data_IF_234607165889
#
_entry.id   IF_234607165889
#
_cell.length_a   1.000
_cell.length_b   1.000
_cell.length_c   1.000
_cell.angle_alpha   90.00
_cell.angle_beta   90.00
_cell.angle_gamma   90.00
#
_symmetry.space_group_name_H-M   'P 1'
#
loop_
_entity.id
_entity.type
_entity.pdbx_description
1 polymer ?
#
# COMPACT_ATOMS: atom_id res chain seq x y z
N UNK A 1 15.65 5.26 16.50
CA UNK A 1 16.08 3.85 15.90
C UNK A 1 15.83 4.42 14.21
N UNK A 2 17.33 3.72 14.04
CA UNK A 2 17.56 4.23 12.44
C UNK A 2 17.43 3.26 11.48
N UNK A 3 17.46 3.03 10.22
CA UNK A 3 17.18 2.36 9.11
C UNK A 3 18.47 2.63 8.39
N UNK A 4 18.85 2.68 7.61
CA UNK A 4 20.28 2.56 6.92
C UNK A 4 19.90 1.52 5.41
N UNK A 5 19.75 2.21 4.28
CA UNK A 5 19.65 2.28 2.95
C UNK A 5 20.94 2.09 2.24
N UNK A 6 21.31 1.23 1.96
CA UNK A 6 22.64 0.97 1.03
C UNK A 6 22.37 0.41 -0.42
N UNK A 7 22.84 1.12 -1.20
CA UNK A 7 22.98 1.04 -2.64
C UNK A 7 21.79 -0.25 -3.46
N UNK A 8 20.66 0.67 -3.06
CA UNK A 8 19.11 0.54 -3.11
C UNK A 8 18.60 1.26 -3.10
N UNK A 9 16.95 1.62 -4.41
CA UNK A 9 15.90 2.80 -4.49
C UNK A 9 15.05 2.19 -3.29
N UNK A 10 15.07 0.99 -2.92
CA UNK A 10 13.82 0.43 -2.33
C UNK A 10 13.20 1.15 -0.48
N UNK A 11 14.02 2.42 -0.59
CA UNK A 11 13.93 3.23 0.53
C UNK A 11 12.07 3.40 1.00
N UNK A 12 11.35 3.25 0.57
CA UNK A 12 9.73 3.52 1.04
C UNK A 12 9.25 2.46 1.64
N UNK A 13 9.54 1.27 0.53
CA UNK A 13 8.91 -0.17 1.27
C UNK A 13 9.87 -0.82 2.31
N UNK A 14 10.88 -0.55 2.64
CA UNK A 14 11.62 -0.91 3.61
C UNK A 14 11.32 -0.11 5.16
N UNK A 15 11.27 1.39 4.50
CA UNK A 15 10.29 1.87 5.82
C UNK A 15 8.79 1.68 6.48
N UNK A 16 8.22 1.37 4.95
CA UNK A 16 6.81 1.01 5.44
C UNK A 16 6.90 -0.42 6.48
N UNK A 17 7.44 -1.28 5.95
CA UNK A 17 7.57 -2.76 6.53
C UNK A 17 7.60 -2.15 7.70
N UNK A 18 9.12 -1.52 8.24
CA UNK A 18 9.59 -1.66 9.23
C UNK A 18 8.23 -0.97 10.39
N UNK A 19 7.70 0.30 10.05
CA UNK A 19 6.61 0.57 10.65
C UNK A 19 5.82 0.10 11.11
N UNK A 20 5.59 -0.91 10.54
CA UNK A 20 4.72 -2.15 10.61
C UNK A 20 4.55 -3.04 12.24
N UNK A 21 6.18 -3.06 12.19
CA UNK A 21 6.56 -3.44 13.61
C UNK A 21 6.78 -2.72 14.82
N UNK A 22 7.00 -1.46 14.37
CA UNK A 22 7.45 -0.57 15.51
C UNK A 22 6.26 0.90 14.84
N UNK A 23 4.78 0.40 15.50
CA UNK A 23 4.22 1.85 15.58
C UNK A 23 4.42 3.18 16.06
N UNK A 24 4.53 4.52 15.49
CA UNK A 24 4.60 5.25 16.55
C UNK A 24 6.06 5.90 16.73
N UNK A 25 7.26 4.99 15.96
CA UNK A 25 8.60 4.92 16.43
C UNK A 25 9.09 6.48 15.69
N UNK A 26 9.87 6.63 16.19
CA UNK A 26 10.49 7.66 15.06
C UNK A 26 11.55 6.89 14.07
N UNK A 27 11.86 6.89 13.30
CA UNK A 27 12.54 5.97 11.92
C UNK A 27 13.41 6.60 11.37
N UNK A 28 14.81 7.13 11.88
CA UNK A 28 15.83 8.06 11.05
C UNK A 28 16.05 7.27 9.47
N UNK A 29 15.78 7.59 8.53
CA UNK A 29 16.75 7.09 7.85
C UNK A 29 18.19 7.91 7.02
N UNK A 30 18.95 6.62 6.66
CA UNK A 30 20.13 6.82 6.75
C UNK A 30 20.91 6.41 5.44
N UNK A 31 21.71 7.01 4.78
CA UNK A 31 22.14 6.74 3.16
C UNK A 31 23.78 5.86 3.04
N UNK A 32 24.00 6.04 4.39
CA UNK A 32 25.80 5.73 4.80
C UNK A 32 25.80 5.25 5.84
N UNK A 33 26.75 4.34 5.99
CA UNK A 33 27.32 3.80 7.31
C UNK A 33 27.56 4.91 8.39
N UNK A 34 26.87 5.57 9.52
CA UNK A 34 27.47 6.32 10.42
C UNK A 34 27.94 5.57 11.85
N UNK A 35 28.59 6.12 12.70
CA UNK A 35 28.97 5.45 14.11
C UNK A 35 27.19 5.78 15.09
N UNK A 36 26.92 4.46 14.91
CA UNK A 36 25.55 4.11 16.03
C UNK A 36 26.55 4.01 17.43
N UNK A 37 25.78 4.83 18.28
CA UNK A 37 25.92 4.72 19.92
C UNK A 37 25.15 3.21 20.26
N UNK A 38 25.91 2.40 21.36
CA UNK A 38 25.82 1.11 20.96
C UNK A 38 24.55 0.32 21.96
N UNK A 39 23.48 1.56 22.27
CA UNK A 39 22.13 1.44 22.78
C UNK A 39 20.74 1.68 21.41
N UNK A 40 21.09 1.99 20.68
CA UNK A 40 19.94 2.37 19.06
C UNK A 40 20.07 0.79 18.72
N UNK A 41 18.63 0.66 18.50
CA UNK A 41 18.61 -0.06 16.96
C UNK A 41 18.90 0.08 15.67
N UNK A 42 19.09 -0.37 15.33
CA UNK A 42 19.96 -0.29 13.95
C UNK A 42 19.08 -1.33 13.18
N UNK A 43 18.28 -0.71 11.85
CA UNK A 43 18.56 -2.09 10.74
C UNK A 43 19.23 -1.69 9.50
N UNK A 44 19.79 -2.58 9.18
CA UNK A 44 20.49 -1.74 7.67
C UNK A 44 19.63 -3.12 6.61
N UNK A 45 19.18 -2.31 5.24
CA UNK A 45 19.09 -3.10 3.92
C UNK A 45 20.23 -2.90 3.04
N UNK A 46 20.90 -3.63 2.30
CA UNK A 46 21.51 -3.87 1.78
C UNK A 46 21.75 -4.00 0.33
N UNK A 47 22.24 -3.73 -1.06
CA UNK A 47 22.17 -4.35 -2.12
C UNK A 47 23.38 -4.09 -2.53
N UNK A 48 24.27 -5.36 -3.15
CA UNK A 48 25.74 -5.08 -3.66
C UNK A 48 25.46 -5.61 -5.58
N UNK A 49 26.36 -6.03 -5.97
CA UNK A 49 26.81 -6.35 -7.15
C UNK A 49 26.42 -7.91 -7.23
N UNK A 50 27.04 -8.96 -6.03
CA UNK A 50 26.50 -10.03 -5.76
C UNK A 50 25.20 -10.33 -4.68
N UNK A 51 25.13 -9.60 -3.73
CA UNK A 51 24.27 -10.07 -2.24
C UNK A 51 23.09 -8.83 -2.00
N UNK A 52 22.26 -9.49 -1.65
CA UNK A 52 21.28 -9.02 -0.71
C UNK A 52 21.63 -9.29 0.81
N UNK A 53 21.76 -7.75 1.57
CA UNK A 53 21.93 -8.03 3.45
C UNK A 53 21.24 -7.26 3.77
N UNK A 54 20.58 -7.65 4.64
CA UNK A 54 19.88 -7.39 5.85
C UNK A 54 19.92 -7.67 6.90
N UNK A 55 20.03 -6.33 8.10
CA UNK A 55 20.77 -6.56 9.22
C UNK A 55 19.53 -6.22 10.17
N UNK A 56 20.38 -6.66 11.51
CA UNK A 56 19.22 -5.88 12.90
C UNK A 56 20.73 -5.87 13.96
N UNK A 57 20.39 -5.38 14.69
CA UNK A 57 21.08 -4.53 16.06
C UNK A 57 20.91 -3.81 17.26
N UNK A 58 20.61 -4.49 18.32
CA UNK A 58 19.71 -3.85 19.38
C UNK A 58 20.92 -4.15 20.61
N UNK A 59 21.85 -3.70 20.93
CA UNK A 59 22.53 -4.15 22.57
C UNK A 59 23.18 -5.39 22.40
N UNK A 60 23.23 -5.86 23.25
CA UNK A 60 23.96 -7.28 21.94
C UNK A 60 22.66 -8.60 21.19
N UNK A 61 21.87 -7.91 21.27
CA UNK A 61 21.33 -9.13 19.68
C UNK A 61 21.89 -8.43 18.39
N UNK A 62 22.79 -9.33 17.79
CA UNK A 62 23.12 -8.66 16.48
C UNK A 62 22.27 -10.43 15.42
N UNK A 63 21.49 -9.82 14.33
CA UNK A 63 21.38 -11.23 13.32
C UNK A 63 21.60 -10.59 12.13
N UNK A 64 22.26 -11.18 11.32
CA UNK A 64 22.43 -10.46 9.42
C UNK A 64 21.64 -11.63 8.90
N UNK A 65 21.42 -11.22 7.83
CA UNK A 65 20.93 -12.46 6.64
C UNK A 65 21.29 -11.83 5.20
N UNK A 66 22.03 -12.59 4.58
CA UNK A 66 22.97 -12.55 2.85
C UNK A 66 21.85 -13.50 2.44
N UNK A 67 21.43 -13.10 1.37
CA UNK A 67 21.24 -13.96 -0.06
C UNK A 67 21.94 -13.56 -1.21
N UNK A 68 22.38 -14.23 -2.28
CA UNK A 68 22.32 -14.07 -3.64
C UNK A 68 21.17 -13.08 -4.13
N UNK A 69 22.24 -12.26 -5.01
CA UNK A 69 21.37 -10.98 -5.84
C UNK A 69 20.44 -11.77 -6.65
N UNK A 70 19.10 -12.22 -6.16
CA UNK A 70 18.11 -12.07 -7.61
C UNK A 70 18.27 -11.27 -8.66
N UNK A 71 17.18 -11.65 -9.99
CA UNK A 71 16.89 -10.94 -10.81
C UNK A 71 16.42 -9.42 -10.05
N UNK A 72 16.78 -8.24 -11.42
CA UNK A 72 16.53 -7.19 -10.87
C UNK A 72 14.92 -6.86 -10.38
N UNK A 73 14.09 -7.66 -11.19
CA UNK A 73 12.63 -7.67 -10.76
C UNK A 73 12.06 -8.01 -9.32
N UNK A 74 12.95 -8.75 -8.79
CA UNK A 74 12.89 -9.46 -7.53
C UNK A 74 13.57 -8.75 -6.43
N UNK A 75 14.24 -8.13 -6.67
CA UNK A 75 15.40 -7.47 -5.54
C UNK A 75 14.51 -6.83 -4.37
N UNK A 76 13.76 -5.97 -4.68
CA UNK A 76 12.30 -4.91 -4.04
C UNK A 76 11.98 -6.79 -3.17
N UNK A 77 11.15 -7.09 -3.41
CA UNK A 77 10.70 -8.60 -3.13
C UNK A 77 11.54 -9.91 -2.00
N UNK A 78 12.51 -9.64 -2.47
CA UNK A 78 13.65 -10.62 -1.61
C UNK A 78 13.95 -9.86 -0.28
N UNK A 79 14.33 -8.43 -0.60
CA UNK A 79 14.79 -7.70 0.64
C UNK A 79 13.69 -7.58 1.62
N UNK A 80 12.29 -7.08 1.18
CA UNK A 80 11.61 -6.95 1.91
C UNK A 80 11.26 -8.37 2.44
N UNK A 81 11.08 -9.97 1.89
CA UNK A 81 10.92 -10.86 2.56
C UNK A 81 12.12 -11.29 3.98
N UNK A 82 13.23 -11.02 3.66
CA UNK A 82 14.19 -10.77 4.39
C UNK A 82 14.14 -10.28 5.54
N UNK A 83 13.53 -8.91 5.29
CA UNK A 83 13.80 -7.66 6.48
C UNK A 83 12.20 -8.37 7.25
N UNK A 84 11.16 -8.36 6.68
CA UNK A 84 10.02 -8.93 7.10
C UNK A 84 10.06 -10.57 8.35
N UNK A 85 10.80 -11.21 7.68
CA UNK A 85 11.35 -12.44 8.74
C UNK A 85 12.01 -11.84 9.60
N UNK A 86 12.80 -11.36 9.70
CA UNK A 86 13.94 -10.65 10.70
C UNK A 86 13.43 -10.13 11.86
N UNK A 87 12.24 -9.16 11.21
CA UNK A 87 11.39 -8.28 12.08
C UNK A 87 10.19 -8.81 13.00
N UNK A 88 9.94 -10.38 12.22
CA UNK A 88 8.54 -11.12 13.04
C UNK A 88 9.83 -11.97 14.01
N UNK A 89 10.97 -12.77 13.95
CA UNK A 89 11.63 -13.04 14.83
C UNK A 89 11.79 -12.13 16.30
N UNK A 90 12.56 -10.89 15.73
CA UNK A 90 12.55 -10.15 16.94
C UNK A 90 11.61 -9.45 17.32
N UNK A 91 10.75 -9.50 17.49
CA UNK A 91 9.39 -8.38 17.64
C UNK A 91 8.54 -9.73 18.01
N UNK A 92 8.58 -11.24 17.82
CA UNK A 92 7.70 -12.08 17.93
C UNK A 92 5.75 -11.77 17.18
N UNK A 93 6.01 -10.53 17.09
CA UNK A 93 4.87 -10.05 15.87
C UNK A 93 4.81 -10.88 14.30
N UNK A 94 3.71 -11.44 14.15
CA UNK A 94 3.46 -11.54 12.44
C UNK A 94 2.40 -10.53 11.89
N UNK A 95 2.33 -9.54 11.40
CA UNK A 95 1.33 -9.32 10.70
C UNK A 95 0.69 -9.74 10.07
N UNK A 96 -1.08 -9.97 10.07
CA UNK A 96 -1.90 -10.94 9.40
C UNK A 96 -1.28 -10.49 8.08
N UNK A 97 -1.56 -9.39 7.94
CA UNK A 97 -1.31 -8.94 6.05
C UNK A 97 0.24 -9.12 5.65
N UNK A 98 1.19 -10.01 6.38
CA UNK A 98 2.07 -10.39 5.93
C UNK A 98 3.19 -9.26 5.54
N UNK A 99 4.02 -9.21 4.66
CA UNK A 99 4.57 -8.59 4.09
C UNK A 99 4.16 -7.12 3.17
N UNK A 100 2.83 -7.32 3.09
CA UNK A 100 2.21 -5.81 1.87
C UNK A 100 1.99 -4.51 2.65
N UNK A 101 2.35 -3.51 1.63
CA UNK A 101 2.53 -2.33 2.39
C UNK A 101 2.42 -1.56 1.32
N UNK A 102 1.44 -0.30 1.82
CA UNK A 102 0.71 0.32 0.62
C UNK A 102 0.05 -0.17 -1.02
N UNK A 103 -0.08 -1.21 -0.57
CA UNK A 103 -0.67 -1.95 -2.30
C UNK A 103 -2.41 -2.04 -1.19
N UNK A 104 -3.28 -1.78 -2.35
CA UNK A 104 -4.75 -2.81 -2.79
C UNK A 104 -4.66 -4.21 -2.84
N UNK A 105 -5.06 -4.59 -2.28
CA UNK A 105 -4.70 -6.70 -1.91
C UNK A 105 -5.14 -7.01 -3.06
N UNK A 106 -6.66 -6.68 -2.86
CA UNK A 106 -7.33 -7.31 -3.79
C UNK A 106 -7.19 -6.98 -5.76
N UNK A 107 -6.46 -5.79 -5.60
CA UNK A 107 -5.99 -5.76 -7.03
C UNK A 107 -4.85 -6.33 -7.35
N UNK A 108 -3.81 -6.94 -6.60
CA UNK A 108 -2.50 -7.57 -6.64
C UNK A 108 -3.02 -9.28 -6.76
N UNK A 109 -3.54 -9.90 -6.35
CA UNK A 109 -4.06 -10.83 -5.84
C UNK A 109 -4.98 -11.39 -7.45
N UNK A 110 -6.13 -10.49 -7.93
CA UNK A 110 -6.49 -10.09 -8.82
C UNK A 110 -5.87 -10.71 -10.35
N UNK A 111 -4.06 -10.07 -10.20
CA UNK A 111 -3.36 -9.91 -11.43
C UNK A 111 -2.86 -11.06 -11.33
N UNK A 112 -2.62 -11.92 -10.13
CA UNK A 112 -2.02 -13.28 -9.73
C UNK A 112 -3.40 -14.51 -10.56
N UNK A 113 -4.44 -14.14 -10.21
CA UNK A 113 -5.10 -15.38 -10.51
C UNK A 113 -5.48 -14.91 -11.93
N UNK A 114 -5.30 -13.64 -12.56
CA UNK A 114 -5.83 -13.48 -14.00
C UNK A 114 -4.58 -14.21 -14.90
N UNK A 115 -3.23 -14.61 -14.28
CA UNK A 115 -2.18 -15.16 -14.61
C UNK A 115 -2.09 -16.61 -14.42
N UNK A 116 -2.47 -17.10 -13.21
CA UNK A 116 -1.98 -17.91 -12.41
C UNK A 116 -3.15 -18.95 -12.22
N UNK A 117 -4.07 -18.47 -11.84
CA UNK A 117 -5.64 -19.19 -11.52
C UNK A 117 -5.75 -18.97 -10.08
N UNK A 118 -6.24 -19.01 -9.21
CA UNK A 118 -7.27 -18.26 -7.87
C UNK A 118 -6.22 -19.16 -6.98
N UNK A 119 -5.79 -20.64 -6.82
CA UNK A 119 -5.89 -20.91 -6.24
C UNK A 119 -4.22 -20.70 -6.02
N UNK A 120 -3.27 -21.06 -7.20
CA UNK A 120 -1.84 -20.39 -7.04
C UNK A 120 -1.96 -19.00 -6.33
N UNK A 121 -2.89 -18.17 -7.35
CA UNK A 121 -2.77 -16.56 -6.33
C UNK A 121 -2.80 -16.62 -4.73
N UNK A 122 -3.89 -17.80 -4.28
CA UNK A 122 -3.73 -17.61 -2.79
C UNK A 122 -2.33 -18.10 -2.07
N UNK A 123 -1.55 -19.07 -3.12
CA UNK A 123 -0.39 -20.11 -2.64
C UNK A 123 0.49 -18.54 -2.50
N UNK A 124 0.54 -18.04 -3.58
CA UNK A 124 1.55 -16.87 -3.24
C UNK A 124 1.42 -15.82 -2.75
N UNK A 125 0.23 -15.32 -2.10
CA UNK A 125 -0.47 -14.26 -0.99
C UNK A 125 0.28 -15.00 0.33
N UNK A 126 0.32 -16.46 0.73
CA UNK A 126 0.51 -16.97 1.71
C UNK A 126 1.96 -17.69 1.68
N UNK A 127 2.36 -17.84 0.86
CA UNK A 127 4.07 -18.62 1.03
C UNK A 127 5.39 -17.32 0.63
N UNK A 128 4.62 -16.37 -0.72
CA UNK A 128 5.65 -15.52 -0.69
C UNK A 128 5.49 -14.20 -0.14
N UNK A 129 4.64 -13.79 0.41
CA UNK A 129 4.04 -12.83 0.92
C UNK A 129 3.79 -12.87 2.65
N UNK A 130 3.61 -13.86 2.60
CA UNK A 130 3.17 -14.01 4.25
C UNK A 130 1.74 -13.53 4.47
N UNK A 131 1.24 -13.44 4.05
CA UNK A 131 -0.43 -13.17 4.13
C UNK A 131 -1.29 -14.25 5.37
N UNK A 132 -1.72 -13.63 5.82
CA UNK A 132 -2.81 -15.12 6.75
C UNK A 132 -3.45 -15.92 5.42
N UNK A 133 -3.88 -17.25 6.04
CA UNK A 133 -4.76 -17.65 5.02
C UNK A 133 -6.28 -16.75 5.43
N UNK A 134 -6.63 -16.30 6.69
CA UNK A 134 -7.78 -15.56 6.73
C UNK A 134 -8.31 -14.32 6.02
N UNK A 135 -7.06 -13.53 5.65
CA UNK A 135 -6.57 -12.02 4.64
C UNK A 135 -6.42 -13.03 3.50
N UNK A 136 -6.17 -13.69 3.11
CA UNK A 136 -5.88 -14.30 1.96
C UNK A 136 -7.46 -14.38 1.65
N UNK A 137 -7.86 -15.74 2.68
CA UNK A 137 -9.40 -15.96 1.68
C UNK A 137 -10.60 -14.32 1.90
N UNK A 138 -10.38 -12.78 2.86
CA UNK A 138 -10.89 -11.62 2.55
C UNK A 138 -10.42 -11.19 1.50
N UNK A 139 -9.05 -11.81 0.72
CA UNK A 139 -8.61 -10.85 -0.76
C UNK A 139 -9.47 -11.56 -1.82
N UNK A 140 -9.53 -12.59 -1.89
CA UNK A 140 -9.96 -13.51 -3.01
C UNK A 140 -11.46 -13.06 -2.97
N UNK A 141 -12.05 -13.15 -1.81
CA UNK A 141 -13.63 -12.66 -1.65
C UNK A 141 -14.01 -11.44 -2.34
N UNK A 142 -13.07 -10.56 -2.21
CA UNK A 142 -13.26 -9.20 -2.36
C UNK A 142 -12.76 -8.88 -4.34
N UNK A 143 -11.54 -9.40 -4.18
CA UNK A 143 -11.36 -9.26 -5.73
C UNK A 143 -12.70 -10.41 -6.21
N UNK A 144 -13.52 -11.09 -6.00
CA UNK A 144 -14.42 -12.07 -6.86
C UNK A 144 -15.38 -10.90 -6.79
N UNK A 145 -15.70 -10.44 -5.77
CA UNK A 145 -16.88 -9.13 -5.55
C UNK A 145 -16.87 -8.02 -6.62
N UNK A 146 -15.68 -7.54 -6.72
CA UNK A 146 -15.14 -6.52 -7.69
C UNK A 146 -15.02 -6.97 -9.10
N UNK A 147 -15.07 -8.01 -9.05
CA UNK A 147 -14.55 -8.44 -10.84
C UNK A 147 -15.98 -8.75 -11.63
N UNK A 148 -17.61 -9.37 -10.60
CA UNK A 148 -18.84 -8.88 -10.99
C UNK A 148 -18.90 -7.70 -11.64
N UNK A 149 -18.65 -6.52 -10.72
CA UNK A 149 -19.02 -5.39 -11.52
C UNK A 149 -18.12 -4.77 -12.40
N UNK A 150 -16.94 -4.88 -12.55
CA UNK A 150 -16.12 -4.50 -13.53
C UNK A 150 -15.96 -5.43 -14.60
N UNK A 151 -16.85 -6.58 -14.99
CA UNK A 151 -17.01 -7.42 -15.99
C UNK A 151 -18.68 -6.31 -16.79
N UNK A 152 -19.18 -5.95 -15.87
CA UNK A 152 -20.34 -4.96 -16.40
C UNK A 152 -19.98 -3.77 -17.08
N UNK A 153 -18.50 -3.22 -17.24
CA UNK A 153 -18.53 -2.65 -18.36
C UNK A 153 -17.75 -2.83 -19.12
N UNK A 154 -18.06 -1.85 -20.22
CA UNK A 154 -17.81 -2.36 -21.58
C UNK A 154 -17.19 -0.82 -22.63
N UNK A 155 -16.56 -1.44 -23.51
CA UNK A 155 -15.28 -0.70 -24.07
C UNK A 155 -15.77 0.78 -23.81
N UNK A 156 -17.34 1.53 -23.77
CA UNK A 156 -17.82 2.36 -24.40
C UNK A 156 -18.12 3.41 -23.10
N UNK A 157 -17.91 1.96 -21.89
CA UNK A 157 -18.10 2.91 -20.77
C UNK A 157 -16.75 4.00 -19.87
N UNK A 158 -17.24 4.51 -19.09
CA UNK A 158 -16.65 5.62 -18.46
C UNK A 158 -16.46 5.52 -17.07
N UNK A 159 -15.61 6.02 -16.05
CA UNK A 159 -15.75 6.34 -14.87
C UNK A 159 -15.88 7.51 -14.90
N UNK A 160 -17.00 8.03 -13.90
CA UNK A 160 -17.41 9.27 -13.09
C UNK A 160 -17.19 9.70 -11.70
N UNK A 161 -16.16 10.39 -11.60
CA UNK A 161 -15.66 10.79 -10.10
C UNK A 161 -16.58 11.83 -9.65
N UNK A 162 -17.26 12.07 -9.04
CA UNK A 162 -18.14 13.00 -7.95
C UNK A 162 -17.11 13.92 -7.01
N UNK A 163 -16.83 14.50 -5.99
CA UNK A 163 -16.14 14.75 -5.38
C UNK A 163 -17.69 15.71 -4.14
N UNK A 164 -17.97 14.91 -3.31
CA UNK A 164 -19.10 15.21 -2.11
C UNK A 164 -18.86 15.71 -0.88
N UNK A 165 -18.12 17.38 -1.11
CA UNK A 165 -17.32 17.58 0.43
C UNK A 165 -18.71 17.98 1.42
N UNK A 166 -19.34 16.59 1.95
CA UNK A 166 -20.55 17.38 2.63
C UNK A 166 -20.55 15.95 3.62
N UNK A 167 -20.33 16.06 5.17
CA UNK A 167 -20.03 14.58 5.68
C UNK A 167 -21.32 15.38 6.99
N UNK A 168 -22.25 14.23 7.50
CA UNK A 168 -22.80 14.07 8.65
C UNK A 168 -22.29 14.52 10.10
N UNK A 169 -21.07 14.35 10.12
CA UNK A 169 -20.14 15.01 11.21
C UNK A 169 -18.88 14.99 10.63
N UNK A 170 -17.66 15.69 11.29
CA UNK A 170 -16.29 15.36 10.98
C UNK A 170 -15.70 14.75 12.22
N UNK A 171 -15.30 13.79 11.30
CA UNK A 171 -14.39 12.52 12.43
C UNK A 171 -13.59 13.66 12.96
N UNK A 172 -12.75 13.34 14.10
CA UNK A 172 -11.50 13.71 14.81
C UNK A 172 -10.05 13.54 13.99
N UNK A 173 -10.12 12.63 12.95
CA UNK A 173 -9.27 12.31 12.17
C UNK A 173 -9.09 12.67 10.73
N UNK A 174 -10.28 13.44 10.65
CA UNK A 174 -10.37 13.55 9.07
C UNK A 174 -9.52 14.78 8.80
N UNK A 175 -8.60 14.51 7.56
CA UNK A 175 -8.16 14.96 7.03
C UNK A 175 -9.05 15.88 5.28
N UNK A 176 -9.69 15.38 5.05
CA UNK A 176 -10.80 15.33 4.02
C UNK A 176 -11.33 16.90 4.24
N UNK A 177 -11.03 18.06 3.25
CA UNK A 177 -12.19 19.07 3.17
C UNK A 177 -13.53 18.67 3.42
N UNK A 178 -14.35 19.01 4.33
CA UNK A 178 -15.60 18.02 4.39
C UNK A 178 -16.31 19.40 4.89
N UNK A 179 -17.20 19.68 5.25
CA UNK A 179 -18.76 20.68 5.64
C UNK A 179 -19.20 19.84 6.50
N UNK A 180 -19.36 19.99 7.65
CA UNK A 180 -20.52 19.37 8.76
C UNK A 180 -21.85 19.69 7.99
N UNK A 181 -23.04 19.13 7.99
CA UNK A 181 -24.37 19.23 7.23
C UNK A 181 -25.27 19.34 8.87
N UNK A 182 -24.34 19.01 9.61
CA UNK A 182 -25.48 20.14 11.29
C UNK A 182 -24.74 21.07 11.47
N UNK A 183 -24.12 22.08 10.46
CA UNK A 183 -23.73 22.96 10.27
C UNK A 183 -25.05 24.19 9.47
N UNK A 184 -25.37 25.01 9.79
CA UNK A 184 -26.69 25.71 9.42
C UNK A 184 -26.16 26.62 7.46
N UNK A 185 -24.81 26.81 7.70
CA UNK A 185 -24.09 27.32 6.72
C UNK A 185 -24.40 25.99 5.65
N UNK A 186 -23.51 24.61 5.76
CA UNK A 186 -24.02 24.20 4.75
C UNK A 186 -25.14 23.66 4.31
N UNK A 187 -26.39 23.37 5.19
CA UNK A 187 -27.49 22.92 4.86
C UNK A 187 -28.50 23.79 3.78
N UNK A 188 -27.83 25.08 4.12
CA UNK A 188 -28.00 26.35 3.05
C UNK A 188 -27.43 26.16 1.41
N UNK A 189 -26.02 25.55 1.57
CA UNK A 189 -25.46 25.75 0.42
C UNK A 189 -25.15 23.96 -0.24
N UNK A 190 -25.79 22.93 0.44
CA UNK A 190 -26.24 21.50 -0.15
C UNK A 190 -27.41 22.11 -1.74
N UNK A 191 -28.24 22.60 -1.74
CA UNK A 191 -29.16 22.89 -3.03
C UNK A 191 -28.31 23.50 -4.02
N UNK A 192 -28.05 24.38 -3.67
CA UNK A 192 -27.05 24.96 -4.53
C UNK A 192 -25.85 24.26 -5.02
N UNK A 193 -25.22 23.86 -4.47
CA UNK A 193 -23.92 22.78 -4.50
C UNK A 193 -24.80 21.78 -5.64
N UNK A 194 -26.11 21.06 -5.35
CA UNK A 194 -26.64 20.19 -6.06
C UNK A 194 -26.40 20.73 -7.84
N UNK A 195 -27.38 21.54 -7.41
CA UNK A 195 -28.11 22.42 -8.95
C UNK A 195 -26.73 23.18 -9.85
N UNK A 196 -25.54 23.36 -9.22
CA UNK A 196 -24.65 23.72 -9.97
C UNK A 196 -23.91 22.32 -10.36
N UNK A 197 -23.46 21.12 -9.27
CA UNK A 197 -23.32 20.05 -9.97
C UNK A 197 -23.97 19.84 -11.07
N UNK A 198 -25.27 19.67 -11.29
CA UNK A 198 -26.46 19.23 -11.87
C UNK A 198 -25.93 20.04 -13.03
N UNK A 199 -26.10 21.48 -13.55
CA UNK A 199 -25.36 21.87 -14.57
C UNK A 199 -23.92 21.86 -15.41
N UNK A 200 -22.97 21.31 -14.28
CA UNK A 200 -22.04 21.10 -14.65
C UNK A 200 -21.81 19.60 -15.33
N UNK A 201 -22.63 18.70 -14.72
CA UNK A 201 -22.31 17.42 -15.69
C UNK A 201 -23.50 17.43 -16.97
N UNK A 202 -24.26 18.13 -16.89
CA UNK A 202 -25.26 18.45 -17.98
C UNK A 202 -24.02 19.04 -19.34
N UNK A 203 -23.33 20.73 -19.02
CA UNK A 203 -22.62 21.03 -19.80
C UNK A 203 -21.23 19.95 -20.55
N UNK A 204 -20.65 18.87 -19.27
CA UNK A 204 -19.73 18.01 -19.66
C UNK A 204 -20.44 17.29 -20.26
N UNK A 205 -21.59 16.99 -20.45
CA UNK A 205 -22.01 15.27 -21.20
C UNK A 205 -21.78 16.30 -22.78
N UNK A 206 -22.35 17.19 -23.15
CA UNK A 206 -22.09 17.80 -24.27
C UNK A 206 -21.18 17.71 -24.84
N UNK A 207 -19.76 17.79 -23.88
CA UNK A 207 -18.62 17.86 -24.72
C UNK A 207 -18.07 16.48 -24.98
N UNK A 208 -18.39 15.47 -24.10
CA UNK A 208 -18.26 13.60 -24.43
C UNK A 208 -18.69 13.69 -26.05
N UNK A 209 -20.00 14.06 -26.11
CA UNK A 209 -20.60 13.34 -27.46
C UNK A 209 -19.58 14.31 -28.57
N UNK A 210 -19.07 15.27 -28.67
CA UNK A 210 -18.41 15.80 -29.68
C UNK A 210 -17.11 14.81 -29.39
N UNK A 211 -16.31 14.73 -28.71
CA UNK A 211 -15.16 13.72 -28.50
C UNK A 211 -15.21 12.25 -29.53
N UNK A 212 -16.18 11.59 -28.77
CA UNK A 212 -16.36 10.43 -29.90
C UNK A 212 -16.93 10.78 -31.08
N UNK A 213 -17.06 11.87 -31.88
CA UNK A 213 -17.31 12.22 -33.31
C UNK A 213 -16.11 12.11 -34.46
N UNK A 214 -14.61 12.06 -33.56
CA UNK A 214 -13.31 12.42 -34.07
C UNK A 214 -12.58 10.94 -34.19
N UNK A 215 -12.67 9.94 -33.74
CA UNK A 215 -12.40 8.76 -33.28
C UNK A 215 -12.83 7.47 -34.50
#
# INVERSE_FOLDING_TARGET
MKLLIIGHKYQYEMLKLTQIFYPNTKIDLLFSSADTGDDETVITTELTKDNITVSFAEQKKQKVLTKPRPEKEDEERCMASMLFSLLCENTGYIPKWGMLTGIRPSKLFRGFAERYGEEKAKKIFTDDYFVSKQKTGLTASVASAEEKTIALSRPDSFSLYVAIPFCPSRCSYCSFVSHSTETESAKKTIPEYVKLLCEELRITGKIDKRSKAQA
#
